data_IF_082930546036
#
_entry.id   IF_082930546036
#
_cell.length_a   1.000
_cell.length_b   1.000
_cell.length_c   1.000
_cell.angle_alpha   90.00
_cell.angle_beta   90.00
_cell.angle_gamma   90.00
#
_symmetry.space_group_name_H-M   'P 1'
#
loop_
_entity.id
_entity.type
_entity.pdbx_description
1 polymer ?
#
# COMPACT_ATOMS: atom_id res chain seq x y z
N UNK A 1 0.37 -17.72 9.49
CA UNK A 1 0.06 -16.61 10.75
C UNK A 1 -0.90 -16.33 11.03
N UNK A 2 -1.57 -16.00 11.89
CA UNK A 2 -2.75 -15.40 12.56
C UNK A 2 -2.84 -13.88 12.08
N UNK A 3 -4.11 -13.41 11.90
CA UNK A 3 -3.93 -12.06 11.67
C UNK A 3 -3.83 -11.18 12.99
N UNK A 4 -3.09 -10.08 12.79
CA UNK A 4 -3.05 -8.86 13.98
C UNK A 4 -4.60 -8.48 14.21
N UNK A 5 -4.70 -7.87 15.67
CA UNK A 5 -6.18 -7.05 15.76
C UNK A 5 -5.26 -6.36 16.58
N UNK A 6 -5.73 -5.07 16.13
CA UNK A 6 -5.41 -3.83 17.37
C UNK A 6 -6.64 -3.21 17.58
N UNK A 7 -7.46 -2.54 18.59
CA UNK A 7 -8.05 -1.98 18.82
C UNK A 7 -7.94 -1.15 20.13
N UNK A 8 -8.76 -0.21 20.03
CA UNK A 8 -9.01 1.02 21.65
C UNK A 8 -10.58 0.72 21.40
N UNK A 9 -11.44 2.10 22.30
CA UNK A 9 -12.39 2.37 22.58
C UNK A 9 -13.35 2.38 21.32
N UNK A 10 -12.68 3.16 20.44
CA UNK A 10 -13.45 3.77 18.96
C UNK A 10 -13.39 2.86 17.73
N UNK A 11 -11.88 2.59 17.72
CA UNK A 11 -11.12 2.12 16.33
C UNK A 11 -11.15 0.35 16.67
N UNK A 12 -11.11 -0.44 15.39
CA UNK A 12 -10.66 -1.56 15.26
C UNK A 12 -10.05 -2.01 13.97
N UNK A 13 -8.48 -2.59 14.26
CA UNK A 13 -7.93 -2.78 12.61
C UNK A 13 -7.57 -4.09 12.73
N UNK A 14 -7.52 -4.51 11.80
CA UNK A 14 -7.17 -6.01 11.39
C UNK A 14 -6.18 -6.49 10.06
N UNK A 15 -5.35 -6.90 10.34
CA UNK A 15 -3.48 -6.40 9.80
C UNK A 15 -3.75 -8.58 9.23
N UNK A 16 -3.14 -8.49 8.24
CA UNK A 16 -2.67 -9.98 7.64
C UNK A 16 -1.13 -9.34 7.10
N UNK A 17 -0.20 -10.51 8.21
CA UNK A 17 1.23 -10.59 7.98
C UNK A 17 1.60 -11.03 6.63
N UNK A 18 0.99 -12.05 6.21
CA UNK A 18 0.67 -13.05 5.03
C UNK A 18 0.58 -12.51 4.06
N UNK A 19 -0.29 -11.57 3.75
CA UNK A 19 -0.60 -10.99 2.42
C UNK A 19 -0.05 -9.66 2.63
N UNK A 20 1.35 -9.20 2.69
CA UNK A 20 1.90 -8.02 2.08
C UNK A 20 1.87 -6.83 3.59
N UNK A 21 1.13 -6.99 4.75
CA UNK A 21 1.05 -6.57 5.99
C UNK A 21 -0.05 -6.01 5.44
N UNK A 22 -1.35 -6.43 4.57
CA UNK A 22 -2.28 -5.38 4.22
C UNK A 22 -3.51 -5.45 5.35
N UNK A 23 -4.49 -4.22 5.27
CA UNK A 23 -5.21 -4.18 6.33
C UNK A 23 -6.70 -5.02 5.64
N UNK A 24 -6.99 -6.08 6.63
CA UNK A 24 -8.34 -6.72 6.15
C UNK A 24 -9.48 -6.14 6.57
N UNK A 25 -9.46 -5.24 7.52
CA UNK A 25 -10.63 -4.69 8.39
C UNK A 25 -10.03 -3.54 8.74
N UNK A 26 -10.63 -2.10 9.11
CA UNK A 26 -10.52 -1.39 9.69
C UNK A 26 -12.04 -0.74 9.47
N UNK A 27 -12.28 -0.16 11.04
CA UNK A 27 -13.51 0.22 11.07
C UNK A 27 -13.97 1.15 12.59
N UNK A 28 -14.99 2.08 12.29
CA UNK A 28 -15.81 2.04 13.68
C UNK A 28 -16.21 1.81 14.67
N UNK A 29 -16.04 1.05 15.66
CA UNK A 29 -15.81 0.72 16.61
C UNK A 29 -18.05 1.21 17.17
N UNK A 30 -17.83 2.47 17.18
CA UNK A 30 -18.82 2.75 18.12
C UNK A 30 -20.24 3.56 16.70
N UNK A 31 -19.34 3.38 15.77
CA UNK A 31 -20.68 3.20 14.13
C UNK A 31 -21.14 2.24 13.62
N UNK A 32 -20.22 1.60 13.83
CA UNK A 32 -20.58 -0.25 13.66
C UNK A 32 -19.82 0.42 11.90
N UNK A 33 -19.22 0.96 11.49
CA UNK A 33 -18.96 1.20 10.00
C UNK A 33 -17.66 1.25 9.74
N UNK A 34 -17.25 0.68 8.36
CA UNK A 34 -16.22 0.01 8.15
C UNK A 34 -15.49 1.79 7.41
N UNK A 35 -14.17 1.78 7.68
CA UNK A 35 -13.38 2.51 7.03
C UNK A 35 -12.76 2.65 5.91
N UNK A 36 -12.03 1.56 5.68
CA UNK A 36 -11.37 0.70 4.66
C UNK A 36 -12.39 -0.13 4.52
N UNK A 37 -12.22 -0.20 2.82
CA UNK A 37 -13.39 -1.76 2.64
C UNK A 37 -12.83 -2.85 2.62
N UNK A 38 -13.69 -3.60 3.87
CA UNK A 38 -13.03 -5.02 4.73
C UNK A 38 -13.08 -6.25 3.66
N UNK A 39 -12.38 -6.88 3.75
CA UNK A 39 -11.92 -8.07 3.06
C UNK A 39 -12.50 -9.03 3.65
N UNK A 40 -13.18 -9.50 1.82
CA UNK A 40 -14.66 -10.39 1.64
C UNK A 40 -14.40 -11.48 2.41
N UNK A 41 -15.53 -12.10 3.51
CA UNK A 41 -15.57 -12.99 4.20
C UNK A 41 -15.78 -14.98 3.22
N UNK A 42 -15.66 -14.52 2.00
CA UNK A 42 -15.80 -15.55 0.93
C UNK A 42 -14.75 -15.94 0.22
N UNK A 43 -13.60 -15.27 0.62
CA UNK A 43 -12.54 -15.34 0.03
C UNK A 43 -10.95 -15.94 1.50
N UNK A 44 -10.18 -16.56 0.70
CA UNK A 44 -9.34 -17.18 1.38
C UNK A 44 -8.22 -15.85 2.00
N UNK A 45 -7.36 -15.41 2.69
CA UNK A 45 -6.56 -14.26 2.94
C UNK A 45 -5.14 -14.62 2.09
N UNK A 46 -4.44 -14.93 1.38
CA UNK A 46 -3.45 -15.53 0.30
C UNK A 46 -3.11 -14.32 -0.47
N UNK A 47 -2.00 -14.31 -0.81
CA UNK A 47 -0.54 -13.42 -1.75
C UNK A 47 -1.92 -12.90 -2.71
N UNK A 48 -2.47 -13.86 -3.61
CA UNK A 48 -3.44 -13.84 -4.88
C UNK A 48 -4.40 -12.98 -4.86
N UNK A 49 -5.00 -12.87 -3.17
CA UNK A 49 -5.86 -12.00 -3.32
C UNK A 49 -5.95 -10.64 -2.38
N UNK A 50 -4.99 -10.01 -2.05
CA UNK A 50 -4.55 -8.68 -1.76
C UNK A 50 -5.05 -7.88 -2.24
N UNK A 51 -5.37 -7.72 -3.74
CA UNK A 51 -6.56 -6.87 -4.08
C UNK A 51 -8.10 -6.59 -3.64
N UNK A 52 -8.24 -7.41 -2.87
CA UNK A 52 -9.33 -7.26 -2.14
C UNK A 52 -9.20 -6.84 -0.88
N UNK A 53 -8.00 -6.32 0.03
CA UNK A 53 -7.61 -5.79 1.52
C UNK A 53 -8.19 -4.20 0.99
N UNK A 54 -8.43 -3.36 2.63
CA UNK A 54 -8.40 -2.27 1.96
C UNK A 54 -7.49 -1.26 2.61
N UNK A 55 -6.04 -2.19 2.33
CA UNK A 55 -4.95 -1.27 2.17
C UNK A 55 -4.24 -2.46 1.84
N UNK A 56 -2.74 -2.14 1.43
CA UNK A 56 -1.42 -2.28 1.40
C UNK A 56 -0.78 -1.22 1.05
N UNK A 57 0.97 -1.51 1.37
CA UNK A 57 2.04 -0.63 0.85
C UNK A 57 2.31 -0.92 -0.10
N UNK A 58 2.55 0.27 -1.07
CA UNK A 58 3.58 -0.17 -2.09
C UNK A 58 5.32 0.09 -2.02
N UNK A 59 5.87 -0.79 -2.04
CA UNK A 59 7.38 -0.72 -2.14
C UNK A 59 8.34 -2.19 -2.82
N UNK A 60 9.10 -2.14 -3.72
CA UNK A 60 10.14 -0.50 -3.29
C UNK A 60 9.91 0.51 -4.80
N UNK A 61 8.94 0.40 -4.97
CA UNK A 61 8.36 1.19 -6.04
C UNK A 61 6.88 1.23 -5.97
N UNK A 62 6.20 2.45 -6.71
CA UNK A 62 4.96 2.21 -7.00
C UNK A 62 4.38 2.49 -8.46
N UNK A 63 3.34 2.17 -9.09
CA UNK A 63 2.92 2.11 -10.00
C UNK A 63 3.40 0.98 -10.84
N UNK A 64 2.76 0.94 -12.36
CA UNK A 64 3.27 -0.07 -13.24
C UNK A 64 4.80 0.17 -13.99
N UNK A 65 5.66 -1.05 -13.98
CA UNK A 65 6.95 -0.92 -14.60
C UNK A 65 6.29 -1.06 -16.42
N UNK A 66 6.07 -0.71 -17.28
CA UNK A 66 6.16 -1.38 -18.33
C UNK A 66 7.05 -2.72 -19.11
N UNK A 67 6.46 -3.22 -19.66
CA UNK A 67 7.01 -4.71 -20.04
C UNK A 67 7.88 -4.98 -19.18
N UNK A 68 7.68 -4.55 -17.65
CA UNK A 68 8.73 -5.21 -16.41
C UNK A 68 9.60 -4.91 -16.58
N UNK A 69 10.54 -3.49 -17.62
CA UNK A 69 11.42 -3.75 -17.29
C UNK A 69 12.04 -1.87 -17.20
N UNK A 70 12.89 -1.56 -16.65
CA UNK A 70 13.49 -0.40 -16.58
C UNK A 70 15.20 0.04 -16.25
N UNK A 71 16.01 0.97 -16.89
CA UNK A 71 16.79 1.24 -17.10
C UNK A 71 17.75 1.79 -16.14
N UNK A 72 18.61 1.39 -15.66
CA UNK A 72 19.21 1.66 -14.20
C UNK A 72 20.59 1.57 -14.50
N UNK A 73 21.82 1.96 -14.31
CA UNK A 73 23.31 2.02 -14.47
C UNK A 73 23.50 1.34 -16.02
N UNK A 74 23.27 2.04 -17.07
CA UNK A 74 23.32 2.13 -18.46
C UNK A 74 22.76 0.62 -18.60
N UNK A 75 21.90 -0.31 -18.65
CA UNK A 75 21.38 -1.39 -18.72
C UNK A 75 19.92 -1.44 -18.09
N UNK A 76 19.01 -2.21 -19.24
CA UNK A 76 17.82 -2.84 -19.14
C UNK A 76 17.88 -3.90 -18.15
N UNK A 77 17.06 -3.36 -17.02
CA UNK A 77 16.73 -4.98 -16.13
C UNK A 77 15.44 -5.30 -16.04
N UNK A 78 15.07 -6.46 -16.48
CA UNK A 78 14.21 -7.28 -16.91
C UNK A 78 13.77 -7.88 -15.08
N UNK A 79 12.14 -7.31 -15.03
CA UNK A 79 11.97 -7.94 -13.31
C UNK A 79 10.83 -9.07 -14.02
N UNK A 80 11.06 -9.80 -12.65
CA UNK A 80 10.00 -10.91 -12.72
C UNK A 80 8.49 -10.66 -11.91
N UNK A 81 7.16 -10.31 -12.52
CA UNK A 81 6.00 -9.93 -12.30
C UNK A 81 5.85 -10.42 -10.49
N UNK A 82 5.07 -9.89 -10.16
CA UNK A 82 4.96 -9.83 -8.52
C UNK A 82 3.17 -10.18 -8.22
N UNK A 83 3.00 -10.13 -9.47
CA UNK A 83 1.44 -10.41 -9.43
C UNK A 83 0.82 -11.39 -10.73
N UNK A 84 0.05 -12.60 -10.08
CA UNK A 84 -0.16 -13.49 -11.62
C UNK A 84 -1.62 -12.78 -12.38
N UNK A 85 -1.59 -11.79 -12.30
CA UNK A 85 -3.20 -11.45 -12.78
C UNK A 85 -2.74 -9.90 -13.70
N UNK A 86 -1.41 -9.35 -13.58
CA UNK A 86 -0.95 -8.63 -13.85
C UNK A 86 -0.66 -8.48 -14.93
N UNK A 87 0.19 -7.54 -16.42
CA UNK A 87 0.06 -7.90 -17.19
C UNK A 87 1.51 -7.43 -17.27
N UNK A 88 1.86 -6.73 -16.59
CA UNK A 88 3.15 -6.17 -15.92
C UNK A 88 3.45 -5.91 -14.55
N UNK A 89 4.70 -5.91 -13.98
CA UNK A 89 4.95 -5.79 -12.45
C UNK A 89 4.69 -4.65 -12.16
N UNK A 90 4.25 -4.50 -10.57
CA UNK A 90 3.33 -3.49 -10.02
C UNK A 90 3.71 -3.24 -8.77
N UNK A 91 3.70 -1.98 -8.06
CA UNK A 91 4.03 -2.37 -7.00
C UNK A 91 5.11 -2.82 -6.20
N UNK A 92 5.84 -3.41 -6.76
CA UNK A 92 6.91 -3.78 -6.10
C UNK A 92 6.57 -5.25 -5.55
N UNK A 93 6.84 -5.91 -4.73
CA UNK A 93 6.40 -7.57 -3.90
C UNK A 93 6.00 -7.30 -2.61
N UNK A 94 6.35 -6.13 -1.98
CA UNK A 94 5.68 -5.92 -0.99
C UNK A 94 4.62 -6.34 -0.02
N UNK A 95 3.69 -5.55 -1.04
CA UNK A 95 2.47 -6.02 -1.23
C UNK A 95 1.57 -7.41 -1.39
N UNK A 96 2.25 -8.34 -1.77
CA UNK A 96 2.44 -10.33 -2.15
C UNK A 96 3.29 -10.78 -0.97
N UNK A 97 4.19 -10.64 -0.36
CA UNK A 97 4.94 -11.19 0.52
C UNK A 97 4.41 -10.97 1.71
N UNK A 98 5.14 -11.85 2.52
CA UNK A 98 4.89 -12.11 3.54
C UNK A 98 5.88 -10.86 4.79
N UNK A 99 4.82 -10.89 5.56
CA UNK A 99 5.81 -9.59 6.44
C UNK A 99 6.04 -10.35 8.11
N UNK A 100 7.39 -9.92 8.64
CA UNK A 100 7.43 -10.56 9.95
C UNK A 100 7.29 -9.78 11.17
N UNK A 101 6.52 -10.09 12.31
CA UNK A 101 5.72 -9.44 13.35
C UNK A 101 6.72 -8.97 14.09
N UNK A 102 7.81 -7.73 14.34
CA UNK A 102 8.95 -7.43 14.91
C UNK A 102 8.31 -7.09 16.43
N UNK A 103 7.02 -6.02 16.46
CA UNK A 103 6.60 -5.53 17.96
C UNK A 103 4.93 -5.59 17.41
N UNK A 104 4.16 -6.12 18.63
CA UNK A 104 2.92 -5.62 18.79
C UNK A 104 2.33 -5.65 20.13
N UNK A 105 1.28 -4.41 20.26
CA UNK A 105 0.59 -4.33 21.50
C UNK A 105 -0.37 -4.08 20.93
N UNK A 106 -1.62 -3.70 22.01
CA UNK A 106 -3.06 -3.75 21.75
C UNK A 106 -3.53 -2.63 20.68
N UNK A 107 -2.65 -1.69 20.32
CA UNK A 107 -2.94 -0.67 19.75
C UNK A 107 -1.90 -0.12 18.75
N UNK A 108 -0.82 -0.66 18.65
CA UNK A 108 0.25 -0.66 17.49
C UNK A 108 0.89 -1.87 16.81
N UNK A 109 1.49 -2.07 15.90
CA UNK A 109 2.14 -3.14 15.38
C UNK A 109 3.39 -2.65 14.88
N UNK A 110 4.01 -3.28 14.91
CA UNK A 110 5.37 -2.72 13.83
C UNK A 110 5.95 -4.31 12.85
N UNK A 111 6.01 -4.14 11.82
CA UNK A 111 6.33 -5.69 10.71
C UNK A 111 6.90 -5.08 9.84
N UNK A 112 8.13 -5.72 9.31
CA UNK A 112 9.62 -5.91 8.78
C UNK A 112 9.42 -6.86 7.30
N UNK A 113 9.80 -6.76 6.51
CA UNK A 113 9.97 -7.43 5.23
C UNK A 113 11.36 -6.84 4.57
N UNK A 114 12.15 -8.24 4.01
CA UNK A 114 14.13 -8.28 4.14
C UNK A 114 13.43 -8.55 2.31
N UNK A 115 14.00 -7.69 1.68
CA UNK A 115 14.19 -8.34 0.18
C UNK A 115 15.70 -8.63 0.21
N UNK A 116 15.97 -9.93 -0.67
CA UNK A 116 17.05 -10.33 -0.44
C UNK A 116 17.97 -9.96 -2.41
N UNK A 117 17.85 -8.84 -3.13
CA UNK A 117 18.51 -8.54 -4.28
C UNK A 117 17.95 -9.39 -5.21
N UNK A 118 16.28 -9.76 -5.58
CA UNK A 118 15.95 -10.86 -6.79
C UNK A 118 15.52 -10.29 -7.97
N UNK A 119 15.30 -11.20 -9.01
CA UNK A 119 14.56 -11.13 -10.08
C UNK A 119 13.51 -10.36 -10.05
N UNK A 120 12.57 -9.74 -8.73
CA UNK A 120 11.62 -8.70 -8.51
C UNK A 120 11.75 -7.68 -8.63
N UNK A 121 13.65 -7.88 -7.80
CA UNK A 121 13.68 -6.32 -7.73
C UNK A 121 15.39 -6.23 -7.48
N UNK A 122 16.19 -5.96 -8.22
CA UNK A 122 17.86 -6.65 -8.08
C UNK A 122 18.28 -6.30 -6.79
N UNK A 123 18.36 -4.76 -5.89
CA UNK A 123 18.29 -4.55 -4.82
C UNK A 123 18.20 -4.72 -3.35
N UNK A 124 19.00 -5.18 -2.72
CA UNK A 124 18.97 -5.83 -1.19
C UNK A 124 18.17 -4.13 -0.46
N UNK A 125 16.90 -4.17 0.55
CA UNK A 125 16.18 -3.55 1.19
C UNK A 125 15.89 -3.98 2.04
N UNK A 126 15.51 -3.34 3.42
CA UNK A 126 14.04 -3.21 4.59
C UNK A 126 13.40 -2.48 4.08
N UNK A 127 11.75 -3.01 4.25
CA UNK A 127 10.53 -2.38 4.48
C UNK A 127 10.42 -2.32 6.26
N UNK A 128 9.90 -1.19 6.28
CA UNK A 128 9.06 -1.21 7.85
C UNK A 128 7.90 -0.96 7.73
N UNK A 129 6.91 -1.34 8.36
CA UNK A 129 5.53 -0.76 8.47
C UNK A 129 4.92 -0.59 9.89
N UNK A 130 4.81 0.44 10.43
CA UNK A 130 4.02 0.54 11.53
C UNK A 130 3.07 1.12 11.05
N UNK A 131 1.84 0.45 12.56
CA UNK A 131 -0.09 0.69 12.48
C UNK A 131 0.32 1.58 13.88
N UNK A 132 -0.71 2.44 13.87
CA UNK A 132 -0.68 2.49 15.33
C UNK A 132 -2.16 3.48 15.58
N UNK A 133 -3.31 3.09 16.70
CA UNK A 133 -4.85 3.40 16.95
C UNK A 133 -4.04 4.38 17.78
N UNK A 134 -4.48 5.97 17.64
CA UNK A 134 -4.68 6.74 18.65
C UNK A 134 -6.05 6.64 18.46
N UNK A 135 -6.53 7.89 19.61
CA UNK A 135 -8.22 7.53 20.29
C UNK A 135 -9.10 7.52 19.16
N UNK A 136 -8.77 8.45 17.93
CA UNK A 136 -9.64 8.41 16.64
C UNK A 136 -9.08 8.51 15.49
N UNK A 137 -7.95 7.96 15.41
CA UNK A 137 -7.12 7.81 14.12
C UNK A 137 -6.28 6.77 14.18
N UNK A 138 -6.07 6.07 13.11
CA UNK A 138 -5.15 5.52 12.73
C UNK A 138 -3.66 6.17 11.76
N UNK A 139 -2.31 5.84 12.59
CA UNK A 139 -1.18 6.36 11.75
C UNK A 139 -0.49 5.27 11.01
N UNK A 140 -0.36 5.20 10.16
CA UNK A 140 0.25 4.57 9.37
C UNK A 140 1.63 4.68 8.51
N UNK A 141 3.15 4.20 9.19
CA UNK A 141 4.06 4.99 8.50
C UNK A 141 4.82 3.87 7.72
N UNK A 142 6.15 3.91 6.65
CA UNK A 142 6.31 2.92 6.01
C UNK A 142 8.27 3.62 6.10
N UNK A 143 9.01 2.79 6.02
CA UNK A 143 10.23 3.07 5.96
C UNK A 143 10.94 1.97 4.89
N UNK A 144 11.70 2.33 4.16
CA UNK A 144 12.42 1.52 3.09
C UNK A 144 14.34 1.89 3.84
N UNK A 145 14.78 0.98 3.65
CA UNK A 145 16.11 0.82 3.94
C UNK A 145 17.11 0.17 3.13
N UNK A 146 17.92 0.73 2.28
CA UNK A 146 18.78 0.14 1.60
C UNK A 146 19.73 -0.47 2.22
N UNK A 147 19.61 -2.02 1.86
CA UNK A 147 20.97 -2.80 2.62
C UNK A 147 22.04 -3.00 1.46
N UNK A 148 21.92 -2.37 0.50
CA UNK A 148 22.76 -2.52 -0.72
C UNK A 148 23.79 -1.98 -0.73
N UNK A 149 24.97 -1.85 -1.47
CA UNK A 149 26.45 -1.15 -0.96
C UNK A 149 26.20 0.10 -2.09
N UNK A 150 25.79 0.19 -3.73
CA UNK A 150 25.15 1.42 -4.08
C UNK A 150 23.67 1.53 -4.03
N UNK A 151 23.39 3.10 -3.88
CA UNK A 151 22.26 3.51 -4.27
C UNK A 151 21.40 3.11 -5.28
N UNK A 152 19.61 3.20 -4.91
CA UNK A 152 19.36 2.59 -6.05
C UNK A 152 17.91 3.45 -5.91
N UNK A 153 17.32 3.71 -6.91
CA UNK A 153 16.17 4.58 -7.17
C UNK A 153 14.96 3.57 -6.36
N UNK A 154 14.19 4.57 -5.70
CA UNK A 154 12.95 3.74 -4.90
C UNK A 154 11.66 4.94 -4.74
N UNK A 155 10.52 4.02 -4.90
CA UNK A 155 9.13 5.18 -4.69
C UNK A 155 8.51 4.21 -3.76
N UNK A 156 8.32 4.44 -2.29
CA UNK A 156 6.93 4.10 -1.62
C UNK A 156 5.69 5.11 -1.55
N UNK A 157 4.75 3.78 -1.53
CA UNK A 157 3.04 4.64 -0.90
C UNK A 157 2.38 3.92 -0.25
N UNK A 158 1.12 4.03 -0.20
CA UNK A 158 -0.25 3.70 0.39
C UNK A 158 -0.93 3.42 -0.85
N UNK A 159 -2.08 2.35 -0.53
CA UNK A 159 -3.04 1.93 -1.43
C UNK A 159 -3.84 1.79 -1.05
N UNK A 160 -4.58 2.80 0.05
CA UNK A 160 -6.01 2.38 0.65
C UNK A 160 -6.96 2.32 -0.46
N UNK A 161 -8.03 1.68 0.25
CA UNK A 161 -9.55 1.83 -0.25
C UNK A 161 -10.56 1.82 0.50
N UNK A 162 -10.81 3.48 0.42
CA UNK A 162 -11.89 3.53 1.58
C UNK A 162 -13.32 3.15 0.84
N UNK A 163 -14.29 2.71 2.14
CA UNK A 163 -15.90 2.86 2.33
C UNK A 163 -16.48 3.85 2.07
N UNK A 164 -16.65 4.67 0.50
CA UNK A 164 -17.02 5.79 0.50
C UNK A 164 -18.77 5.45 -0.06
N UNK A 165 -19.22 6.88 0.36
CA UNK A 165 -20.59 6.84 -0.06
C UNK A 165 -21.05 7.88 -1.28
N UNK A 166 -21.83 8.10 -1.69
CA UNK A 166 -22.21 9.73 -2.49
C UNK A 166 -21.90 10.74 -2.09
N UNK A 167 -21.95 10.78 -0.70
CA UNK A 167 -21.86 11.72 -0.48
C UNK A 167 -20.20 12.05 0.53
N UNK A 168 -19.48 11.21 0.21
CA UNK A 168 -17.92 10.90 0.56
C UNK A 168 -17.04 11.95 -0.26
N UNK A 169 -16.19 13.15 0.44
CA UNK A 169 -15.28 14.34 0.41
C UNK A 169 -14.15 13.80 0.48
N UNK A 170 -12.45 14.22 -0.19
CA UNK A 170 -11.65 14.24 0.22
C UNK A 170 -11.21 16.09 0.08
N UNK A 171 -10.71 15.89 1.16
CA UNK A 171 -9.89 17.63 1.38
C UNK A 171 -8.23 16.48 1.51
N UNK A 172 -7.88 17.69 0.74
CA UNK A 172 -6.15 17.82 0.81
C UNK A 172 -5.86 19.28 0.37
N UNK A 173 -4.78 19.63 1.36
CA UNK A 173 -4.03 20.97 1.00
C UNK A 173 -3.28 21.29 0.10
N UNK A 174 -2.44 19.63 -0.64
CA UNK A 174 -1.66 19.84 -1.32
C UNK A 174 -1.94 19.27 -2.47
N UNK A 175 -2.74 18.31 -3.27
CA UNK A 175 -2.74 17.56 -4.12
C UNK A 175 -1.61 17.69 -5.92
N UNK A 176 -1.18 16.74 -6.06
CA UNK A 176 -0.59 16.85 -7.17
C UNK A 176 -1.63 15.56 -8.09
N UNK A 177 -1.84 15.47 -9.25
CA UNK A 177 -2.21 14.50 -9.96
C UNK A 177 -1.45 14.27 -10.91
N UNK A 178 -1.36 13.25 -11.40
CA UNK A 178 -0.71 12.36 -12.68
C UNK A 178 -1.35 11.95 -13.61
N UNK A 179 -2.13 13.02 -14.66
CA UNK A 179 -3.40 13.04 -15.67
C UNK A 179 -2.39 11.40 -17.01
N UNK A 180 -2.73 10.71 -16.51
CA UNK A 180 -2.72 9.59 -17.66
C UNK A 180 -3.47 9.55 -19.35
N UNK A 181 -2.56 11.01 -20.03
CA UNK A 181 -3.22 10.94 -21.56
C UNK A 181 -2.62 9.96 -22.23
N UNK A 182 -2.48 8.44 -22.76
CA UNK A 182 -2.64 7.35 -23.12
C UNK A 182 -1.25 7.42 -23.64
N UNK A 183 -0.25 8.66 -23.99
CA UNK A 183 1.34 8.64 -24.23
C UNK A 183 2.15 9.84 -23.10
N UNK A 184 1.48 10.94 -22.71
CA UNK A 184 1.72 11.68 -21.89
C UNK A 184 1.59 11.64 -20.38
N UNK A 185 2.63 11.37 -19.33
CA UNK A 185 2.03 11.98 -17.71
C UNK A 185 2.74 13.58 -17.87
N UNK A 186 1.13 14.14 -17.89
CA UNK A 186 1.72 15.68 -17.17
C UNK A 186 1.28 15.75 -15.61
N UNK A 187 1.72 15.79 -14.94
CA UNK A 187 1.72 16.26 -13.29
C UNK A 187 1.53 17.76 -13.06
N UNK A 188 0.40 17.47 -12.54
CA UNK A 188 -0.46 18.74 -12.43
C UNK A 188 -0.47 19.38 -10.96
N UNK A 189 0.22 20.06 -10.92
CA UNK A 189 0.50 20.61 -9.00
C UNK A 189 -1.23 21.67 -8.72
N UNK A 190 -1.86 20.99 -8.03
CA UNK A 190 -3.10 22.10 -6.92
C UNK A 190 -2.75 22.47 -6.04
N UNK A 191 -2.51 23.86 -6.32
CA UNK A 191 -1.80 24.74 -5.44
C UNK A 191 -2.70 25.37 -3.89
N UNK A 192 -4.24 24.82 -4.29
CA UNK A 192 -5.25 25.51 -3.14
C UNK A 192 -5.86 24.20 -3.30
N UNK A 193 -6.98 23.76 -1.51
CA UNK A 193 -7.42 23.06 -0.77
C UNK A 193 -8.42 22.98 -2.08
N UNK A 194 -8.28 22.28 -2.87
CA UNK A 194 -9.86 21.83 -4.17
C UNK A 194 -10.54 20.49 -3.05
N UNK A 195 -12.05 20.75 -2.88
CA UNK A 195 -13.01 19.85 -2.61
C UNK A 195 -12.60 19.07 -3.73
N UNK A 196 -12.44 17.56 -4.12
CA UNK A 196 -12.73 16.38 -5.00
C UNK A 196 -13.72 15.84 -4.79
N UNK A 197 -14.78 16.20 -5.86
CA UNK A 197 -16.26 15.23 -5.68
C UNK A 197 -16.01 13.64 -6.21
N UNK A 198 -15.56 12.57 -5.23
CA UNK A 198 -15.08 11.35 -6.12
C UNK A 198 -16.45 11.10 -6.74
N UNK A 199 -17.90 11.61 -7.37
CA UNK A 199 -18.71 11.11 -7.75
C UNK A 199 -18.43 11.50 -9.44
N UNK A 200 -17.27 12.79 -9.29
CA UNK A 200 -16.82 13.71 -10.82
C UNK A 200 -15.79 12.77 -11.26
N UNK A 201 -14.97 12.62 -10.85
CA UNK A 201 -13.84 11.69 -10.98
C UNK A 201 -13.57 10.29 -10.56
N UNK A 202 -13.06 9.54 -11.70
CA UNK A 202 -12.42 8.08 -11.32
C UNK A 202 -11.39 8.73 -11.27
N UNK A 203 -11.00 8.21 -10.00
CA UNK A 203 -9.56 7.86 -9.67
C UNK A 203 -9.48 6.86 -9.14
N UNK A 204 -8.69 5.98 -10.44
CA UNK A 204 -7.74 5.15 -10.46
C UNK A 204 -6.65 5.15 -9.37
#
# INVERSE_FOLDING_TARGET
MPLLSLQNKNLFLEISPEMGASITKFCDRKKNKDIFRPFPKTKKITKNNCYFSGYFATVPYFGVIHKDTFFYNNKYIKLSRTHPLEPDTIHGEGWVKKWKVKKQTKTSAELIYVHQGKSSFPHKYQACQKFSLNKTSLNISIRLTNLDHLPFDCGIGFHPWFNISAESKIFSNNFSFIENNKNNFKQKKLTSAKLLNLNKHKID
#
